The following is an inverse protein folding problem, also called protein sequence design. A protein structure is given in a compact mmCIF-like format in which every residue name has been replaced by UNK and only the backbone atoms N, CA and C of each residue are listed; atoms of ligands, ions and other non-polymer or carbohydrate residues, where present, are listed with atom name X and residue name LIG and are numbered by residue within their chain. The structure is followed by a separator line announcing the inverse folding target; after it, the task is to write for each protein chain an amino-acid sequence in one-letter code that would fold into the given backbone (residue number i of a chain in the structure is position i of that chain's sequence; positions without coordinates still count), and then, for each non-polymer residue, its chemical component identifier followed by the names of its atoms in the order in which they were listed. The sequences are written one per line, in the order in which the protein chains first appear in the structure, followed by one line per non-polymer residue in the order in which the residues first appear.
data_IF_618988049384
#
_entry.id   IF_618988049384
#
_cell.length_a   1.000
_cell.length_b   1.000
_cell.length_c   1.000
_cell.angle_alpha   90.00
_cell.angle_beta   90.00
_cell.angle_gamma   90.00
#
_symmetry.space_group_name_H-M   'P 1'
#
loop_
_entity.id
_entity.type
_entity.pdbx_description
1 polymer ?
#
# COMPACT_ATOMS: atom_id res chain seq x y z
N UNK A 1 -53.02 -11.89 -80.09
CA UNK A 1 -51.95 -11.32 -79.13
C UNK A 1 -52.53 -12.00 -78.07
N UNK A 2 -53.30 -13.55 -77.09
CA UNK A 2 -53.95 -13.52 -76.34
C UNK A 2 -53.12 -13.62 -75.12
N UNK A 3 -53.23 -12.77 -73.79
CA UNK A 3 -52.48 -12.65 -72.48
C UNK A 3 -53.01 -14.23 -72.07
N UNK A 4 -52.32 -14.81 -71.90
CA UNK A 4 -53.11 -16.14 -71.51
C UNK A 4 -52.26 -15.79 -69.48
N UNK A 5 -53.34 -15.03 -68.56
CA UNK A 5 -53.01 -14.92 -67.46
C UNK A 5 -53.21 -16.30 -66.77
N UNK A 6 -52.04 -17.69 -67.24
CA UNK A 6 -52.38 -18.38 -66.47
C UNK A 6 -52.39 -17.88 -64.93
N UNK A 7 -53.72 -18.48 -64.29
CA UNK A 7 -53.66 -18.54 -62.56
C UNK A 7 -52.23 -19.47 -62.02
N UNK A 8 -50.70 -19.45 -61.95
CA UNK A 8 -50.41 -19.77 -60.86
C UNK A 8 -51.22 -19.39 -59.69
N UNK A 9 -51.41 -20.71 -59.33
CA UNK A 9 -52.01 -21.06 -58.04
C UNK A 9 -50.86 -21.03 -57.14
N UNK A 10 -49.83 -20.31 -56.83
CA UNK A 10 -48.87 -20.75 -56.08
C UNK A 10 -49.37 -20.41 -54.77
N UNK A 11 -49.31 -21.58 -54.14
CA UNK A 11 -49.73 -22.08 -52.96
C UNK A 11 -49.19 -21.38 -51.85
N UNK A 12 -50.38 -20.67 -51.08
CA UNK A 12 -49.82 -20.09 -50.03
C UNK A 12 -48.67 -20.48 -48.71
N UNK A 13 -48.59 -21.36 -48.89
CA UNK A 13 -47.63 -22.66 -48.18
C UNK A 13 -46.17 -22.01 -48.48
N UNK A 14 -46.12 -21.78 -50.27
CA UNK A 14 -44.82 -21.46 -50.44
C UNK A 14 -43.98 -20.30 -49.92
N UNK A 15 -44.88 -19.57 -50.02
CA UNK A 15 -44.95 -17.69 -48.70
C UNK A 15 -44.68 -18.09 -47.47
N UNK A 16 -45.65 -18.51 -46.91
CA UNK A 16 -45.33 -18.83 -45.07
C UNK A 16 -44.18 -19.88 -44.89
N UNK A 17 -43.20 -21.00 -45.68
CA UNK A 17 -42.38 -21.31 -44.85
C UNK A 17 -41.14 -20.87 -44.98
N UNK A 18 -40.80 -19.79 -45.85
CA UNK A 18 -39.62 -18.95 -45.85
C UNK A 18 -39.56 -17.92 -45.24
N UNK A 19 -41.23 -17.16 -44.85
CA UNK A 19 -41.22 -16.38 -44.33
C UNK A 19 -41.04 -16.74 -42.36
N UNK A 20 -42.04 -17.99 -42.36
CA UNK A 20 -41.89 -18.67 -40.77
C UNK A 20 -39.97 -19.23 -40.38
N UNK A 21 -39.30 -19.18 -41.24
CA UNK A 21 -37.94 -19.56 -41.34
C UNK A 21 -37.06 -18.42 -41.39
N UNK A 22 -37.46 -17.58 -41.72
CA UNK A 22 -36.64 -16.43 -41.02
C UNK A 22 -36.91 -15.77 -40.11
N UNK A 23 -38.47 -15.97 -39.49
CA UNK A 23 -38.55 -15.25 -37.99
C UNK A 23 -37.95 -16.02 -37.21
N UNK A 24 -37.79 -17.45 -37.14
CA UNK A 24 -37.08 -18.09 -36.43
C UNK A 24 -35.59 -18.25 -36.58
N UNK A 25 -34.61 -17.66 -37.74
CA UNK A 25 -33.31 -17.52 -37.93
C UNK A 25 -33.43 -15.87 -37.17
N UNK A 26 -34.08 -15.20 -37.50
CA UNK A 26 -34.21 -13.74 -36.15
C UNK A 26 -34.31 -14.16 -35.04
N UNK A 27 -35.03 -14.80 -34.41
CA UNK A 27 -35.10 -14.96 -33.23
C UNK A 27 -33.73 -15.80 -32.73
N UNK A 28 -33.52 -16.67 -33.61
CA UNK A 28 -32.13 -17.46 -33.59
C UNK A 28 -30.86 -16.25 -32.94
N UNK A 29 -30.87 -15.60 -33.98
CA UNK A 29 -29.84 -13.90 -33.98
C UNK A 29 -30.14 -13.22 -32.76
N UNK A 30 -31.17 -13.16 -32.23
CA UNK A 30 -31.59 -12.00 -31.31
C UNK A 30 -31.03 -13.15 -30.20
N UNK A 31 -30.86 -14.43 -29.91
CA UNK A 31 -31.05 -14.79 -28.55
C UNK A 31 -28.82 -15.04 -29.11
N UNK A 32 -28.96 -15.45 -29.68
CA UNK A 32 -27.46 -15.50 -29.69
C UNK A 32 -26.43 -14.09 -29.93
N UNK A 33 -26.94 -12.97 -30.30
CA UNK A 33 -26.35 -11.72 -29.78
C UNK A 33 -26.77 -11.31 -28.70
N UNK A 34 -27.98 -11.50 -28.24
CA UNK A 34 -27.85 -11.04 -26.48
C UNK A 34 -26.96 -12.25 -25.36
N UNK A 35 -26.47 -13.07 -25.74
CA UNK A 35 -25.87 -14.26 -25.34
C UNK A 35 -24.09 -13.76 -25.36
N UNK A 36 -23.77 -13.27 -26.69
CA UNK A 36 -22.69 -12.48 -26.84
C UNK A 36 -22.49 -11.13 -26.18
N UNK A 37 -23.37 -10.29 -25.94
CA UNK A 37 -23.37 -9.00 -25.44
C UNK A 37 -23.21 -9.63 -23.91
N UNK A 38 -24.04 -10.50 -23.53
CA UNK A 38 -23.85 -10.61 -21.89
C UNK A 38 -22.13 -11.20 -21.71
N UNK A 39 -21.79 -12.32 -22.28
CA UNK A 39 -20.34 -13.07 -22.58
C UNK A 39 -19.42 -11.75 -22.43
N UNK A 40 -19.41 -10.77 -23.60
CA UNK A 40 -18.76 -10.00 -23.68
C UNK A 40 -18.66 -9.21 -22.32
N UNK A 41 -19.64 -8.37 -22.07
CA UNK A 41 -19.73 -7.49 -20.69
C UNK A 41 -19.04 -8.46 -19.78
N UNK A 42 -19.69 -9.88 -19.24
CA UNK A 42 -18.98 -10.25 -18.22
C UNK A 42 -17.50 -10.17 -18.09
N UNK A 43 -17.32 -10.55 -19.54
CA UNK A 43 -15.58 -10.56 -19.68
C UNK A 43 -14.97 -9.41 -19.55
N UNK A 44 -15.41 -8.28 -19.88
CA UNK A 44 -15.43 -6.99 -19.73
C UNK A 44 -15.20 -6.48 -18.53
N UNK A 45 -16.29 -6.76 -17.81
CA UNK A 45 -16.47 -6.41 -16.21
C UNK A 45 -14.66 -7.44 -15.45
N UNK A 46 -14.39 -8.83 -15.43
CA UNK A 46 -13.71 -9.33 -15.08
C UNK A 46 -12.19 -8.52 -15.61
N UNK A 47 -12.00 -8.37 -17.06
CA UNK A 47 -11.20 -7.90 -17.24
C UNK A 47 -10.93 -6.28 -16.23
N UNK A 48 -11.76 -5.84 -16.11
CA UNK A 48 -11.64 -4.07 -15.03
C UNK A 48 -11.36 -4.52 -13.79
N UNK A 49 -12.11 -5.94 -13.06
CA UNK A 49 -11.66 -6.53 -12.21
C UNK A 49 -10.57 -6.61 -11.14
N UNK A 50 -10.06 -7.46 -12.68
CA UNK A 50 -8.21 -7.75 -12.72
C UNK A 50 -7.62 -6.47 -12.62
N UNK A 51 -7.79 -5.43 -13.60
CA UNK A 51 -7.20 -4.50 -13.90
C UNK A 51 -6.71 -3.68 -12.33
N UNK A 52 -8.14 -3.23 -11.79
CA UNK A 52 -8.19 -2.89 -10.23
C UNK A 52 -7.52 -3.41 -9.20
N UNK A 53 -7.41 -4.89 -9.37
CA UNK A 53 -6.67 -5.98 -8.67
C UNK A 53 -5.21 -5.25 -8.73
N UNK A 54 -4.69 -5.53 -9.75
CA UNK A 54 -3.47 -4.90 -9.89
C UNK A 54 -2.81 -3.61 -9.77
N UNK A 55 -3.55 -2.77 -10.21
CA UNK A 55 -3.32 -1.32 -9.29
C UNK A 55 -3.61 -1.04 -8.13
N UNK A 56 -4.54 -1.87 -7.31
CA UNK A 56 -4.48 -1.98 -6.09
C UNK A 56 -3.01 -2.79 -5.23
N UNK A 57 -2.43 -3.96 -5.91
CA UNK A 57 -1.43 -3.88 -5.55
C UNK A 57 -0.01 -3.44 -5.55
N UNK A 58 -0.35 -2.34 -6.89
CA UNK A 58 1.17 -1.83 -6.92
C UNK A 58 1.08 -0.57 -5.93
N UNK A 59 -0.32 -0.38 -5.62
CA UNK A 59 -0.35 0.83 -4.93
C UNK A 59 0.20 0.74 -3.48
N UNK A 60 -0.77 -0.89 -2.76
CA UNK A 60 -0.50 -0.77 -1.50
C UNK A 60 1.00 -1.04 -1.71
N UNK A 61 2.03 -2.11 -2.29
CA UNK A 61 3.46 -1.77 -2.34
C UNK A 61 4.38 -0.54 -2.14
N UNK A 62 3.97 0.10 -2.61
CA UNK A 62 4.46 1.65 -3.15
C UNK A 62 4.16 2.18 -1.74
N UNK A 63 2.74 2.48 -1.39
CA UNK A 63 2.51 2.83 -0.10
C UNK A 63 3.42 2.04 1.18
N UNK A 64 3.35 0.54 1.07
CA UNK A 64 4.26 0.07 2.06
C UNK A 64 5.63 0.43 2.49
N UNK A 65 6.12 0.30 1.32
CA UNK A 65 7.82 1.27 0.90
C UNK A 65 7.76 2.12 1.12
N UNK A 66 6.98 3.02 1.15
CA UNK A 66 7.19 4.33 1.64
C UNK A 66 6.78 4.87 3.43
N UNK A 67 5.81 4.42 3.51
CA UNK A 67 5.67 4.25 5.06
C UNK A 67 6.64 3.56 5.78
N UNK A 68 7.26 2.52 5.20
CA UNK A 68 8.48 2.01 5.78
C UNK A 68 9.53 2.84 5.80
N UNK A 69 9.66 3.24 4.56
CA UNK A 69 11.27 3.99 4.71
C UNK A 69 10.98 5.38 5.03
N UNK A 70 9.82 6.00 5.22
CA UNK A 70 9.44 6.94 6.60
C UNK A 70 9.75 6.73 7.71
N UNK A 71 9.28 5.85 8.64
CA UNK A 71 9.66 5.03 9.64
C UNK A 71 11.04 4.69 10.15
N UNK A 72 11.58 3.99 8.93
CA UNK A 72 13.04 4.00 9.29
C UNK A 72 13.63 5.28 9.03
N UNK A 73 13.65 6.51 8.40
CA UNK A 73 14.15 7.53 8.75
C UNK A 73 13.72 7.99 9.93
N UNK A 74 12.98 7.87 10.11
CA UNK A 74 12.17 8.18 11.85
C UNK A 74 13.08 8.18 12.66
N UNK A 75 13.67 6.33 12.82
CA UNK A 75 13.97 6.33 13.30
C UNK A 75 15.85 5.88 13.92
N UNK A 76 16.57 6.59 12.26
CA UNK A 76 17.48 6.66 12.16
C UNK A 76 17.71 8.26 12.72
N UNK A 77 16.98 9.20 12.82
CA UNK A 77 17.22 10.47 13.24
C UNK A 77 17.10 10.41 14.79
N UNK A 78 15.77 9.41 14.98
CA UNK A 78 16.20 9.38 16.50
C UNK A 78 17.38 8.65 16.96
N UNK A 79 18.15 7.92 16.45
CA UNK A 79 19.59 7.25 16.78
C UNK A 79 20.25 8.43 16.62
N UNK A 80 20.25 9.20 15.54
CA UNK A 80 21.05 10.99 15.87
C UNK A 80 20.78 11.37 16.86
N UNK A 81 19.63 11.51 17.24
CA UNK A 81 19.48 13.02 18.19
C UNK A 81 20.12 12.13 19.34
N UNK A 82 20.43 10.92 20.00
CA UNK A 82 20.22 10.30 21.29
C UNK A 82 22.20 10.42 20.73
N UNK A 83 22.82 9.88 20.09
CA UNK A 83 24.18 10.32 19.76
C UNK A 83 25.07 11.79 19.74
N UNK A 84 24.12 12.53 19.13
CA UNK A 84 24.16 13.90 19.42
C UNK A 84 23.96 14.39 21.17
N UNK A 85 23.15 14.62 21.62
CA UNK A 85 22.80 14.15 22.94
C UNK A 85 23.73 13.86 23.56
N UNK A 86 24.68 12.84 23.64
CA UNK A 86 25.53 12.50 24.29
C UNK A 86 26.88 12.77 24.29
N UNK A 87 27.31 13.49 23.06
CA UNK A 87 28.18 14.10 22.61
C UNK A 87 28.08 15.60 23.34
N UNK A 88 27.14 16.09 23.00
CA UNK A 88 26.76 17.48 24.20
C UNK A 88 26.77 17.70 25.90
N UNK A 89 26.22 16.47 26.12
CA UNK A 89 26.08 15.89 28.17
C UNK A 89 27.13 16.19 28.59
N UNK A 90 28.42 16.47 27.59
CA UNK A 90 29.52 16.60 28.38
C UNK A 90 29.54 18.23 28.91
N UNK A 91 30.52 18.38 29.98
CA UNK A 91 29.63 19.29 31.04
C UNK A 91 30.07 21.03 30.18
N UNK A 92 29.09 21.21 29.67
CA UNK A 92 28.78 22.60 28.69
C UNK A 92 27.48 22.54 29.19
N UNK A 93 26.89 23.72 30.11
CA UNK A 93 26.01 24.85 29.83
C UNK A 93 25.01 24.45 29.09
N UNK A 94 24.22 23.24 28.87
CA UNK A 94 22.92 22.70 28.01
C UNK A 94 21.89 23.53 28.56
N UNK A 95 21.71 24.66 28.42
CA UNK A 95 20.83 25.64 28.99
C UNK A 95 19.84 25.44 27.43
N UNK A 96 18.55 25.80 27.52
CA UNK A 96 17.71 25.56 26.81
C UNK A 96 17.75 24.19 25.48
N UNK A 97 18.70 23.25 25.67
CA UNK A 97 19.14 22.27 24.75
C UNK A 97 18.31 20.96 24.83
N UNK A 98 17.81 20.74 25.98
CA UNK A 98 16.94 19.36 26.38
C UNK A 98 16.06 19.31 26.16
N UNK A 99 15.33 20.61 26.30
CA UNK A 99 13.46 20.66 25.76
C UNK A 99 13.52 20.56 23.74
N UNK A 100 14.08 21.04 23.43
CA UNK A 100 14.84 21.13 21.84
C UNK A 100 14.89 19.89 21.62
N UNK A 101 15.79 18.83 22.45
CA UNK A 101 16.10 17.59 22.44
C UNK A 101 14.41 16.59 22.36
N UNK A 102 14.50 16.60 23.51
CA UNK A 102 12.54 16.34 23.90
C UNK A 102 11.84 16.07 22.62
N UNK A 103 11.54 17.71 22.18
CA UNK A 103 10.73 17.83 21.11
C UNK A 103 10.93 17.54 20.10
N UNK A 104 12.51 17.46 19.51
CA UNK A 104 12.65 16.58 18.26
C UNK A 104 12.53 15.28 18.25
N UNK A 105 12.99 14.18 19.69
CA UNK A 105 12.45 12.73 20.00
C UNK A 105 10.85 12.45 19.42
N UNK A 106 9.70 13.53 20.41
CA UNK A 106 8.34 12.97 20.03
C UNK A 106 8.09 13.65 18.88
N UNK A 107 8.58 14.05 17.98
CA UNK A 107 8.36 14.37 16.39
C UNK A 107 8.75 13.27 15.68
N UNK A 108 9.71 12.83 15.77
CA UNK A 108 10.10 11.64 15.46
C UNK A 108 9.20 10.09 15.90
N UNK A 109 8.69 10.22 17.16
CA UNK A 109 8.00 9.15 17.31
C UNK A 109 6.69 9.37 17.28
N UNK A 110 5.91 10.44 16.87
CA UNK A 110 4.98 10.74 15.91
C UNK A 110 4.73 10.18 14.69
N UNK A 111 6.16 10.91 14.14
CA UNK A 111 6.24 10.21 12.75
C UNK A 111 6.33 9.14 12.37
N UNK A 112 6.69 8.00 13.40
CA UNK A 112 6.50 6.65 13.78
C UNK A 112 5.20 5.99 13.57
N UNK A 113 4.30 6.79 14.66
CA UNK A 113 2.73 6.23 15.04
C UNK A 113 1.90 6.52 13.65
N UNK A 114 2.23 8.04 13.22
CA UNK A 114 1.28 8.09 11.76
C UNK A 114 1.55 6.87 10.62
N UNK A 115 2.87 6.46 10.54
CA UNK A 115 3.33 5.08 9.76
C UNK A 115 2.49 3.93 10.48
N UNK A 116 2.69 3.74 11.74
CA UNK A 116 1.81 2.40 12.55
C UNK A 116 0.54 2.69 12.04
N UNK A 117 -0.75 4.17 12.50
CA UNK A 117 -1.69 4.31 12.01
C UNK A 117 -2.03 3.53 10.73
N UNK A 118 -1.15 4.17 9.51
CA UNK A 118 -1.27 4.25 8.36
C UNK A 118 -1.37 3.06 7.62
N UNK A 119 -0.43 2.06 8.21
CA UNK A 119 -0.13 0.56 7.82
C UNK A 119 -1.52 0.23 8.19
N UNK A 120 -2.09 0.50 9.55
CA UNK A 120 -2.90 -0.65 9.96
C UNK A 120 -4.07 -0.40 9.47
N UNK A 121 -4.60 0.79 8.50
CA UNK A 121 -5.55 1.14 7.77
C UNK A 121 -5.55 0.45 6.16
N UNK A 122 -4.20 -0.12 5.89
CA UNK A 122 -3.97 -0.73 4.35
C UNK A 122 -3.94 -2.32 4.61
N UNK A 123 -4.09 -2.62 6.10
CA UNK A 123 -4.17 -4.12 6.62
C UNK A 123 -2.93 -4.76 6.66
N UNK A 124 -1.91 -4.11 6.25
CA UNK A 124 -0.69 -4.37 7.12
C UNK A 124 -0.83 -4.40 8.44
N UNK A 125 -1.17 -5.08 9.49
CA UNK A 125 -1.47 -5.35 10.71
C UNK A 125 -0.28 -5.73 11.55
N UNK A 126 0.94 -6.63 11.09
CA UNK A 126 2.08 -6.98 12.09
C UNK A 126 2.81 -5.49 11.98
N UNK A 127 3.09 -5.57 10.45
CA UNK A 127 4.17 -4.22 10.13
C UNK A 127 3.59 -3.00 10.72
N UNK A 128 2.42 -2.55 11.20
CA UNK A 128 2.06 -1.57 11.85
C UNK A 128 1.97 -1.96 13.71
N UNK A 129 2.33 -3.05 14.24
CA UNK A 129 2.28 -3.53 15.33
C UNK A 129 3.77 -3.40 15.37
N UNK A 130 5.27 -3.43 14.62
CA UNK A 130 6.10 -3.28 15.00
C UNK A 130 7.02 -2.17 14.73
N UNK A 131 5.64 -1.28 14.45
CA UNK A 131 5.84 -0.11 14.22
C UNK A 131 5.76 0.66 15.25
N UNK A 132 4.64 0.22 15.77
CA UNK A 132 4.27 0.71 17.52
C UNK A 132 5.18 0.63 18.69
N UNK A 133 6.30 -0.91 18.49
CA UNK A 133 7.09 -0.81 19.12
C UNK A 133 8.03 -0.10 18.78
N UNK A 134 8.83 -0.18 17.94
CA UNK A 134 9.62 1.16 17.52
C UNK A 134 9.29 2.25 17.80
N UNK A 135 8.10 3.06 18.07
CA UNK A 135 7.31 4.35 18.73
C UNK A 135 8.02 4.02 19.87
N UNK A 136 7.52 3.06 20.97
CA UNK A 136 7.81 2.65 22.55
C UNK A 136 9.03 2.48 22.43
N UNK A 137 10.16 2.07 21.35
CA UNK A 137 11.64 2.21 22.07
C UNK A 137 12.00 3.92 21.98
N UNK A 138 11.84 4.53 21.25
CA UNK A 138 11.39 6.05 20.65
C UNK A 138 11.67 7.04 21.66
N UNK A 139 10.11 6.42 21.94
CA UNK A 139 9.32 7.58 23.42
C UNK A 139 9.74 7.23 24.50
N UNK A 140 10.80 6.25 24.53
CA UNK A 140 10.96 6.07 26.36
C UNK A 140 11.16 6.71 27.20
N UNK A 141 10.20 7.02 28.18
CA UNK A 141 10.11 7.67 28.91
C UNK A 141 11.21 8.26 29.74
N UNK A 142 12.00 7.06 30.30
CA UNK A 142 13.56 7.26 31.11
C UNK A 142 14.55 8.35 31.06
N UNK A 143 14.70 8.86 29.23
CA UNK A 143 15.22 9.66 28.87
C UNK A 143 14.95 10.72 28.50
N UNK A 144 13.17 11.06 28.66
CA UNK A 144 12.56 12.25 29.18
C UNK A 144 12.60 12.04 29.92
N UNK A 145 12.83 12.33 31.48
CA UNK A 145 12.64 12.67 32.31
C UNK A 145 14.41 13.01 32.64
N UNK A 146 15.35 12.56 32.45
CA UNK A 146 16.45 13.19 31.65
C UNK A 146 16.58 14.67 31.41
N UNK A 147 16.08 14.26 30.37
CA UNK A 147 16.36 15.45 29.07
C UNK A 147 15.41 16.58 30.09
N UNK A 148 14.52 16.47 30.24
CA UNK A 148 13.37 17.33 31.15
C UNK A 148 14.34 17.96 32.40
N UNK A 149 15.21 17.10 33.36
CA UNK A 149 15.91 17.03 34.79
C UNK A 149 16.87 18.40 33.90
N UNK A 150 17.91 17.73 32.85
CA UNK A 150 19.12 18.49 32.21
C UNK A 150 18.71 19.41 32.02
N UNK A 151 17.33 20.03 31.09
CA UNK A 151 17.18 21.69 30.92
C UNK A 151 16.32 22.38 32.18
N UNK A 152 16.03 21.74 33.58
CA UNK A 152 15.56 22.25 34.54
C UNK A 152 16.89 22.87 35.43
N UNK A 153 17.91 21.84 35.52
CA UNK A 153 18.69 21.99 36.91
C UNK A 153 20.15 22.36 35.96
N UNK A 154 20.33 22.77 34.85
CA UNK A 154 21.50 23.18 34.24
C UNK A 154 22.81 21.84 34.57
N UNK A 155 22.36 20.62 35.16
CA UNK A 155 23.85 20.12 35.27
C UNK A 155 23.15 18.70 34.32
N UNK A 156 24.48 18.45 33.85
CA UNK A 156 24.08 17.38 32.83
C UNK A 156 24.53 15.82 34.25
N UNK A 157 23.41 15.78 33.76
CA UNK A 157 22.99 14.10 35.06
C UNK A 157 23.67 12.66 33.96
N UNK A 158 24.72 12.25 34.51
CA UNK A 158 25.60 11.21 34.02
C UNK A 158 24.37 10.06 33.77
N UNK A 159 23.85 9.80 32.95
CA UNK A 159 23.31 8.80 31.93
C UNK A 159 25.04 8.08 32.25
N UNK A 160 25.10 6.74 32.27
CA UNK A 160 25.84 5.34 32.39
C UNK A 160 25.91 5.31 30.35
N UNK A 161 27.27 5.42 29.99
CA UNK A 161 27.59 5.48 28.13
C UNK A 161 27.06 3.81 28.07
N UNK A 162 26.80 3.02 28.93
CA UNK A 162 26.04 1.54 28.75
C UNK A 162 24.33 1.79 28.93
N UNK A 163 23.60 2.70 29.40
CA UNK A 163 22.26 2.56 29.38
C UNK A 163 22.23 4.00 27.97
N UNK A 164 22.14 4.17 27.33
CA UNK A 164 21.80 5.39 26.10
C UNK A 164 22.86 4.46 24.90
N UNK A 165 23.73 3.50 25.29
CA UNK A 165 24.15 2.21 24.29
C UNK A 165 23.39 1.05 24.41
N UNK A 166 22.90 1.08 25.17
CA UNK A 166 21.32 -0.29 25.67
C UNK A 166 19.90 0.00 24.82
N UNK A 167 19.61 1.73 24.67
CA UNK A 167 18.43 2.42 24.13
C UNK A 167 18.84 2.53 22.58
N UNK A 168 19.75 2.86 22.40
CA UNK A 168 20.57 2.90 20.71
C UNK A 168 19.63 1.05 20.40
N UNK A 169 20.39 -0.03 20.89
CA UNK A 169 20.47 -1.42 20.83
C UNK A 169 19.24 -1.46 20.61
N UNK A 170 18.31 -0.99 21.76
CA UNK A 170 16.95 -1.61 21.53
C UNK A 170 16.20 -0.89 20.17
N UNK A 171 16.61 0.22 20.17
CA UNK A 171 15.99 0.76 18.77
C UNK A 171 16.72 0.39 17.18
N UNK A 172 17.21 0.12 17.27
CA UNK A 172 18.37 -0.46 15.92
C UNK A 172 17.72 -1.97 15.88
N UNK A 173 17.48 -2.55 17.08
CA UNK A 173 17.24 -3.71 17.04
C UNK A 173 15.41 -4.12 16.69
N UNK A 174 14.83 -2.86 17.41
CA UNK A 174 13.40 -2.84 16.68
C UNK A 174 13.09 -2.10 15.23
N UNK A 175 14.18 -1.85 14.91
CA UNK A 175 13.90 -0.32 13.24
C UNK A 175 14.18 -2.61 12.34
N UNK A 176 15.49 -3.41 13.13
CA UNK A 176 15.95 -4.06 12.10
C UNK A 176 14.87 -5.32 11.89
N UNK A 177 13.52 -5.69 12.92
CA UNK A 177 12.99 -6.68 13.45
C UNK A 177 11.34 -5.63 12.64
N UNK A 178 11.43 -4.53 12.50
CA UNK A 178 9.81 -3.66 11.47
C UNK A 178 10.73 -4.00 10.29
N UNK A 179 12.16 -4.09 9.92
CA UNK A 179 12.27 -4.18 8.03
C UNK A 179 12.00 -5.64 7.54
N UNK A 180 12.14 -6.69 8.94
CA UNK A 180 12.13 -7.88 8.87
C UNK A 180 10.69 -8.63 8.33
N UNK A 181 9.57 -7.45 8.88
CA UNK A 181 8.13 -7.80 8.57
C UNK A 181 7.56 -7.19 7.63
N UNK A 182 8.60 -5.92 7.47
CA UNK A 182 7.81 -5.16 6.43
C UNK A 182 8.09 -6.27 5.08
N UNK A 183 9.51 -6.35 4.91
CA UNK A 183 10.00 -7.11 3.86
C UNK A 183 9.04 -8.62 3.45
N UNK A 184 8.66 -9.51 4.73
CA UNK A 184 7.27 -10.58 4.45
C UNK A 184 6.40 -9.93 4.34
N UNK A 185 5.82 -8.61 4.56
CA UNK A 185 4.53 -8.39 3.73
C UNK A 185 4.71 -7.92 2.11
N UNK A 186 5.87 -7.06 2.30
CA UNK A 186 6.08 -7.08 0.41
C UNK A 186 5.87 -8.29 -0.55
N UNK A 187 6.58 -9.36 0.29
CA UNK A 187 6.34 -11.01 -0.21
C UNK A 187 4.99 -11.27 -0.13
N UNK A 188 4.29 -11.30 0.72
CA UNK A 188 2.97 -11.46 0.63
C UNK A 188 2.09 -10.33 -0.23
N UNK A 189 2.03 -9.58 -0.88
CA UNK A 189 1.65 -8.33 -1.89
C UNK A 189 2.62 -8.81 -3.23
N UNK A 190 3.37 -9.73 -3.24
CA UNK A 190 4.21 -9.76 -4.44
C UNK A 190 4.04 -11.61 -4.52
N UNK A 191 2.55 -11.76 -5.60
CA UNK A 191 3.10 -13.31 -5.93
C UNK A 191 3.76 -12.85 -6.90
N UNK A 192 5.29 -13.48 -6.90
CA UNK A 192 6.29 -13.50 -8.01
C UNK A 192 5.43 -14.51 -9.71
N UNK A 193 4.76 -13.81 -9.67
CA UNK A 193 4.67 -14.03 -11.52
C UNK A 193 5.51 -13.84 -12.40
N UNK A 194 6.51 -14.77 -13.06
CA UNK A 194 7.66 -13.68 -13.19
C UNK A 194 6.70 -13.05 -15.14
N UNK A 195 6.01 -13.79 -15.06
CA UNK A 195 5.13 -12.99 -16.58
C UNK A 195 4.37 -11.89 -16.81
N UNK A 196 4.11 -11.00 -15.34
CA UNK A 196 3.67 -10.15 -14.97
C UNK A 196 4.65 -8.98 -15.80
N UNK A 197 5.81 -8.54 -15.82
CA UNK A 197 6.85 -7.88 -16.35
C UNK A 197 6.90 -7.80 -18.22
N UNK A 198 5.82 -7.92 -18.73
CA UNK A 198 5.38 -7.72 -20.26
C UNK A 198 4.72 -6.48 -20.18
N UNK A 199 5.97 -5.26 -20.28
CA UNK A 199 6.17 -3.94 -20.90
C UNK A 199 5.18 -3.87 -21.93
N UNK A 200 4.06 -3.53 -21.98
CA UNK A 200 3.64 -3.19 -23.43
C UNK A 200 3.69 -2.09 -23.22
N UNK A 201 5.08 -2.13 -24.68
CA UNK A 201 5.48 -1.13 -25.60
C UNK A 201 4.33 -0.54 -26.54
N UNK A 202 3.71 0.08 -26.10
CA UNK A 202 2.98 0.78 -26.88
C UNK A 202 3.89 0.94 -28.27
N UNK A 203 2.93 0.64 -29.59
CA UNK A 203 3.87 1.11 -30.91
C UNK A 203 3.32 2.43 -30.43
N UNK A 204 4.45 3.03 -31.76
CA UNK A 204 3.86 4.62 -31.28
C UNK A 204 3.25 4.74 -32.28
N UNK A 205 2.01 5.92 -31.68
CA UNK A 205 1.41 7.13 -32.90
C UNK A 205 1.58 8.05 -32.07
#
# INVERSE_FOLDING_TARGET
MVFNLGSQGVPLWTWLVPLGSAVLLFIASMITLAFTIRSTNRRAKADRDDARERDYHAWRRDTLLRLGADAMAAAVEAVGLYTNFRQRARPVKLGGSGIDFVRAIDNAAERVMVCSTTLSLIGAKEAAAECMHLRHAIAETRLREVAVEVAGSGVGLGYDDAQLEELRGDINHRATIFAAVLENELHTVMPVDPSTFRFVVRPGR
#
